data_IF_638882295049
#
_entry.id   IF_638882295049
#
_cell.length_a   1.000
_cell.length_b   1.000
_cell.length_c   1.000
_cell.angle_alpha   90.00
_cell.angle_beta   90.00
_cell.angle_gamma   90.00
#
_symmetry.space_group_name_H-M   'P 1'
#
loop_
_entity.id
_entity.type
_entity.pdbx_description
1 polymer ?
#
# COMPACT_ATOMS: atom_id res chain seq x y z
N UNK A 1 -1.35 -4.67 -14.21
CA UNK A 1 -2.50 -3.77 -14.66
C UNK A 1 -2.81 -3.95 -16.24
N UNK A 2 -3.31 -5.19 -16.66
CA UNK A 2 -4.17 -5.29 -17.54
C UNK A 2 -5.87 -4.31 -17.36
N UNK A 3 -6.17 -4.15 -18.73
CA UNK A 3 -7.55 -3.21 -18.37
C UNK A 3 -8.68 -4.09 -17.26
N UNK A 4 -9.04 -3.33 -16.41
CA UNK A 4 -10.38 -3.93 -15.02
C UNK A 4 -8.98 -5.08 -14.15
N UNK A 5 -7.92 -5.09 -14.33
CA UNK A 5 -7.58 -5.83 -13.37
C UNK A 5 -7.40 -5.54 -11.84
N UNK A 6 -7.53 -6.57 -11.24
CA UNK A 6 -8.28 -6.81 -9.88
C UNK A 6 -7.83 -7.66 -8.94
N UNK A 7 -6.69 -7.02 -8.50
CA UNK A 7 -5.75 -7.87 -7.95
C UNK A 7 -5.75 -8.35 -6.20
N UNK A 8 -5.49 -9.60 -5.55
CA UNK A 8 -5.85 -9.51 -4.68
C UNK A 8 -4.82 -10.84 -3.76
N UNK A 9 -4.17 -9.41 -2.67
CA UNK A 9 -3.17 -10.11 -2.02
C UNK A 9 -3.43 -10.50 -0.64
N UNK A 10 -3.20 -11.75 -0.04
CA UNK A 10 -3.33 -11.92 0.99
C UNK A 10 -1.86 -12.34 1.81
N UNK A 11 -1.75 -11.58 2.98
CA UNK A 11 -0.75 -11.46 3.62
C UNK A 11 -0.93 -11.89 5.22
N UNK A 12 -0.02 -13.09 5.54
CA UNK A 12 -0.53 -13.83 6.86
C UNK A 12 0.53 -13.05 8.00
N UNK A 13 -0.14 -12.61 9.20
CA UNK A 13 0.90 -11.83 10.10
C UNK A 13 1.03 -13.27 11.41
N UNK A 14 0.25 -14.29 10.95
CA UNK A 14 0.47 -15.35 12.93
C UNK A 14 1.31 -15.69 13.01
N UNK A 15 2.94 -15.44 12.60
CA UNK A 15 3.80 -15.85 13.11
C UNK A 15 5.07 -14.61 13.37
N UNK A 16 4.15 -13.40 13.47
CA UNK A 16 4.35 -12.59 13.88
C UNK A 16 4.26 -11.80 15.18
N UNK A 17 5.03 -11.84 16.38
CA UNK A 17 4.83 -11.26 17.27
C UNK A 17 5.73 -9.87 18.04
N UNK A 18 4.91 -8.73 17.40
CA UNK A 18 4.87 -7.06 17.79
C UNK A 18 4.14 -6.78 18.83
N UNK A 19 4.94 -5.97 19.52
CA UNK A 19 3.75 -5.23 20.83
C UNK A 19 2.80 -4.11 19.95
N UNK A 20 3.13 -3.78 19.22
CA UNK A 20 2.67 -2.97 18.18
C UNK A 20 2.88 -3.21 16.97
N UNK A 21 1.87 -3.29 15.69
CA UNK A 21 1.38 -3.95 14.54
C UNK A 21 1.56 -2.25 13.68
N UNK A 22 2.51 -2.16 12.57
CA UNK A 22 2.25 -1.15 11.74
C UNK A 22 2.78 -1.73 10.26
N UNK A 23 1.52 -1.12 9.52
CA UNK A 23 1.36 -1.81 8.06
C UNK A 23 2.01 -0.46 6.97
N UNK A 24 2.85 -0.69 6.17
CA UNK A 24 3.16 -0.08 5.31
C UNK A 24 3.06 -1.13 3.54
N UNK A 25 2.16 0.05 2.86
CA UNK A 25 2.21 -0.65 1.47
C UNK A 25 2.60 0.70 0.15
N UNK A 26 3.72 0.18 -0.65
CA UNK A 26 4.28 1.39 -1.47
C UNK A 26 3.58 0.53 -2.51
N UNK A 27 2.88 0.96 -3.48
CA UNK A 27 2.81 0.91 -5.02
C UNK A 27 3.08 1.54 -5.62
N UNK A 28 3.54 1.18 -6.90
CA UNK A 28 4.81 2.32 -7.85
C UNK A 28 4.06 1.67 -9.04
N UNK A 29 3.18 2.33 -10.08
CA UNK A 29 3.02 2.31 -11.25
C UNK A 29 4.50 2.27 -12.27
N UNK A 30 4.43 1.58 -12.90
CA UNK A 30 6.22 1.49 -13.59
C UNK A 30 6.36 3.26 -14.46
N UNK A 31 7.52 3.64 -14.36
CA UNK A 31 7.71 4.87 -14.71
C UNK A 31 7.53 6.07 -13.77
N UNK A 32 6.63 5.62 -12.57
CA UNK A 32 7.02 6.75 -11.51
C UNK A 32 8.13 6.67 -10.61
N UNK A 33 7.98 8.00 -9.89
CA UNK A 33 9.16 7.98 -8.63
C UNK A 33 9.18 6.40 -7.83
N UNK A 34 10.24 6.72 -7.72
CA UNK A 34 10.46 5.64 -6.52
C UNK A 34 10.63 5.93 -4.86
N UNK A 35 11.48 7.34 -4.82
CA UNK A 35 11.84 7.55 -3.80
C UNK A 35 10.67 9.10 -3.71
N UNK A 36 10.04 9.59 -4.54
CA UNK A 36 8.60 10.53 -4.06
C UNK A 36 8.94 11.82 -4.34
N UNK A 37 8.89 12.72 -3.70
CA UNK A 37 9.05 13.77 -3.30
C UNK A 37 10.78 14.42 -3.39
N UNK A 38 11.52 13.60 -2.84
CA UNK A 38 12.87 13.46 -1.94
C UNK A 38 13.96 13.36 -2.91
N UNK A 39 13.93 13.00 -3.67
CA UNK A 39 14.85 12.84 -4.95
C UNK A 39 15.18 13.38 -6.24
N UNK A 40 14.15 14.51 -6.08
CA UNK A 40 14.16 15.00 -7.87
C UNK A 40 13.15 14.13 -8.79
N UNK A 41 13.09 12.95 -8.54
CA UNK A 41 12.32 11.91 -9.33
C UNK A 41 10.72 12.39 -9.77
N UNK A 42 10.63 12.64 -11.23
CA UNK A 42 9.16 12.75 -11.38
C UNK A 42 8.49 11.70 -11.31
N UNK A 43 6.90 12.34 -10.45
CA UNK A 43 5.86 11.24 -10.77
C UNK A 43 5.63 11.33 -12.12
N UNK A 44 4.21 10.05 -12.24
CA UNK A 44 3.45 10.41 -13.25
C UNK A 44 2.50 11.50 -13.41
N UNK A 45 2.39 12.14 -14.70
CA UNK A 45 1.27 13.29 -14.52
C UNK A 45 -0.12 12.98 -14.80
N UNK A 46 -0.42 13.62 -13.39
CA UNK A 46 -1.50 13.42 -12.88
C UNK A 46 -2.83 13.41 -13.88
N UNK A 47 -3.08 11.58 -14.32
CA UNK A 47 -4.40 10.88 -15.49
C UNK A 47 -5.15 9.99 -15.20
N UNK A 48 -6.14 9.72 -15.58
CA UNK A 48 -7.17 8.50 -15.35
C UNK A 48 -6.00 7.15 -15.54
N UNK A 49 -5.14 7.16 -16.84
CA UNK A 49 -4.34 6.25 -17.35
C UNK A 49 -3.05 5.67 -16.32
N UNK A 50 -2.88 6.73 -15.69
CA UNK A 50 -2.01 6.25 -14.44
C UNK A 50 -2.47 6.72 -13.40
N UNK A 51 -3.52 6.04 -12.81
CA UNK A 51 -4.47 6.25 -11.84
C UNK A 51 -4.62 4.97 -11.01
N UNK A 52 -4.08 4.55 -9.88
CA UNK A 52 -4.21 3.08 -9.13
C UNK A 52 -4.69 3.77 -8.00
N UNK A 53 -5.59 2.46 -7.37
CA UNK A 53 -6.09 2.27 -5.98
C UNK A 53 -5.75 1.19 -5.03
N UNK A 54 -5.68 1.02 -3.76
CA UNK A 54 -5.48 0.56 -3.03
C UNK A 54 -6.07 0.05 -2.20
N UNK A 55 -6.65 -1.13 -1.42
CA UNK A 55 -7.33 -1.13 0.04
C UNK A 55 -7.30 -2.40 0.14
N UNK A 56 -7.13 -2.01 1.87
CA UNK A 56 -7.04 -3.05 2.87
C UNK A 56 -7.89 -3.28 3.69
N UNK A 57 -7.41 -5.03 4.03
CA UNK A 57 -8.75 -5.50 4.71
C UNK A 57 -8.36 -6.26 5.22
N UNK A 58 -9.11 -5.77 6.82
CA UNK A 58 -9.14 -7.67 7.77
C UNK A 58 -9.46 -8.70 7.15
N UNK A 59 -8.40 -9.80 7.12
CA UNK A 59 -8.70 -10.59 5.89
C UNK A 59 -9.52 -12.22 6.41
N UNK A 60 -10.34 -11.91 7.75
CA UNK A 60 -11.59 -12.78 8.41
C UNK A 60 -12.49 -12.09 8.49
N UNK A 61 -12.59 -10.95 8.72
CA UNK A 61 -14.15 -10.10 8.84
C UNK A 61 -14.23 -9.46 7.36
N UNK A 62 -13.64 -9.19 6.38
CA UNK A 62 -13.44 -8.06 5.23
C UNK A 62 -13.63 -6.78 5.57
N UNK A 63 -13.39 -6.28 6.93
CA UNK A 63 -13.96 -4.79 7.77
C UNK A 63 -12.67 -4.03 6.74
N UNK A 64 -12.83 -3.08 5.94
CA UNK A 64 -11.71 -2.22 5.73
C UNK A 64 -11.04 -1.57 6.72
N UNK A 65 -9.94 -1.18 6.51
CA UNK A 65 -8.93 -0.52 7.62
C UNK A 65 -8.43 0.61 6.74
N UNK A 66 -7.87 0.56 5.81
CA UNK A 66 -7.00 1.60 5.30
C UNK A 66 -7.33 1.40 3.19
N UNK A 67 -7.51 2.92 3.58
CA UNK A 67 -7.52 2.63 1.77
C UNK A 67 -6.55 3.99 0.72
N UNK A 68 -6.58 4.18 -0.52
CA UNK A 68 -5.89 5.11 -1.18
C UNK A 68 -6.13 5.17 -2.68
N UNK A 69 -6.00 6.50 -3.03
CA UNK A 69 -6.12 6.35 -4.69
C UNK A 69 -5.36 7.80 -4.92
N UNK A 70 -4.48 6.81 -6.31
CA UNK A 70 -3.50 7.81 -6.33
C UNK A 70 -4.08 8.05 -8.09
N UNK A 71 -3.39 9.25 -9.13
CA UNK A 71 -3.51 9.49 -10.04
C UNK A 71 -2.65 10.12 -10.64
N UNK A 72 -1.35 9.85 -9.61
CA UNK A 72 0.01 10.01 -10.53
C UNK A 72 0.95 8.85 -10.19
N UNK A 73 0.39 7.89 -10.35
CA UNK A 73 1.06 6.50 -10.29
C UNK A 73 1.66 5.70 -9.26
N UNK A 74 1.35 6.43 -7.47
CA UNK A 74 2.27 6.12 -6.40
C UNK A 74 1.18 6.41 -5.35
N UNK A 75 1.03 4.58 -4.65
CA UNK A 75 0.54 5.14 -3.52
C UNK A 75 1.29 4.83 -2.54
N UNK A 76 1.32 5.34 -1.20
CA UNK A 76 1.91 4.74 -0.03
C UNK A 76 0.91 5.45 1.16
N UNK A 77 0.55 3.94 1.70
CA UNK A 77 -0.32 3.69 2.69
C UNK A 77 0.31 2.75 3.85
N UNK A 78 -0.44 3.03 4.98
CA UNK A 78 -0.20 2.27 5.83
C UNK A 78 -0.74 2.57 7.01
N UNK A 79 -0.71 2.11 8.64
CA UNK A 79 -1.57 2.35 9.65
C UNK A 79 -0.51 1.46 10.76
N UNK A 80 -1.21 1.83 11.92
CA UNK A 80 -0.70 1.26 13.25
C UNK A 80 -1.82 0.34 13.95
N UNK A 81 -1.39 -0.40 15.18
CA UNK A 81 -2.26 -0.87 16.03
C UNK A 81 -2.80 -2.32 15.63
N UNK A 82 -3.75 -2.62 16.63
CA UNK A 82 -4.32 -3.81 16.54
C UNK A 82 -4.91 -4.59 15.52
N UNK A 83 -5.25 -3.63 14.36
CA UNK A 83 -6.11 -3.89 13.66
C UNK A 83 -4.92 -4.58 12.50
N UNK A 84 -3.76 -4.57 12.56
CA UNK A 84 -3.04 -4.79 11.17
C UNK A 84 -2.07 -6.18 12.19
N UNK A 85 -2.70 -6.49 13.49
CA UNK A 85 -2.24 -7.78 14.03
C UNK A 85 -2.94 -9.29 13.30
N UNK A 86 -3.43 -8.91 12.77
CA UNK A 86 -4.30 -10.56 11.63
C UNK A 86 -3.90 -10.43 10.46
N UNK A 87 -4.39 -11.38 9.89
CA UNK A 87 -3.89 -11.85 8.02
C UNK A 87 -4.80 -10.75 7.22
N UNK A 88 -4.16 -9.70 6.88
CA UNK A 88 -4.35 -8.11 6.03
C UNK A 88 -4.55 -8.87 4.55
N UNK A 89 -5.91 -8.21 4.12
CA UNK A 89 -6.22 -8.71 2.28
C UNK A 89 -6.08 -7.41 1.58
N UNK A 90 -5.32 -7.50 0.41
CA UNK A 90 -4.58 -6.06 -0.43
C UNK A 90 -5.18 -6.43 -1.50
N UNK A 91 -6.08 -5.31 -1.82
CA UNK A 91 -6.60 -5.45 -2.81
C UNK A 91 -6.37 -3.99 -3.85
N UNK A 92 -5.50 -4.29 -5.20
CA UNK A 92 -4.96 -3.52 -6.03
C UNK A 92 -5.77 -3.25 -7.25
N UNK A 93 -6.28 -2.04 -7.52
CA UNK A 93 -6.81 -2.08 -9.01
C UNK A 93 -6.77 -0.86 -9.67
N UNK A 94 -7.20 -1.11 -10.90
CA UNK A 94 -7.46 0.47 -11.63
C UNK A 94 -8.32 1.04 -11.46
N UNK A 95 -8.81 2.11 -11.00
CA UNK A 95 -10.00 2.70 -10.75
C UNK A 95 -10.69 3.01 -12.14
N UNK A 96 -9.74 3.01 -13.27
CA UNK A 96 -10.38 3.70 -14.73
C UNK A 96 -9.61 2.24 -15.74
N UNK A 97 -10.68 2.02 -16.55
CA UNK A 97 -10.66 1.35 -17.78
C UNK A 97 -9.30 1.59 -18.28
N UNK A 98 -8.93 2.82 -18.52
CA UNK A 98 -7.57 3.31 -19.36
C UNK A 98 -6.46 2.95 -18.71
N UNK A 99 -6.44 2.56 -17.40
CA UNK A 99 -5.12 1.77 -16.60
C UNK A 99 -4.95 0.58 -17.17
N UNK A 100 -3.34 0.81 -17.98
CA UNK A 100 -3.14 -0.42 -18.46
C UNK A 100 -1.18 -0.11 -18.47
N UNK A 101 -1.14 -0.81 -17.26
CA UNK A 101 0.60 -0.44 -16.89
C UNK A 101 0.74 -1.62 -15.94
N UNK A 102 2.43 -2.14 -15.81
CA UNK A 102 2.78 -2.82 -15.00
C UNK A 102 2.90 -1.64 -13.58
N UNK A 103 2.88 -2.87 -12.28
CA UNK A 103 3.24 -1.99 -11.13
C UNK A 103 4.40 -3.09 -10.23
N UNK A 104 4.86 -2.18 -9.70
CA UNK A 104 5.45 -2.56 -8.25
C UNK A 104 4.89 -2.54 -6.72
N UNK A 105 4.37 -3.65 -6.11
CA UNK A 105 3.80 -4.00 -4.91
C UNK A 105 4.91 -4.32 -3.66
N UNK A 106 5.34 -3.12 -3.21
CA UNK A 106 5.70 -3.50 -2.04
C UNK A 106 4.84 -3.98 -0.26
N UNK A 107 4.54 -4.74 0.43
CA UNK A 107 4.13 -4.72 1.95
C UNK A 107 5.19 -5.39 2.87
N UNK A 108 4.79 -4.40 4.14
CA UNK A 108 5.74 -4.87 5.09
C UNK A 108 4.62 -4.52 6.08
N UNK A 109 4.83 -5.81 7.04
CA UNK A 109 4.16 -5.66 8.90
C UNK A 109 5.33 -5.66 9.13
N UNK A 110 5.43 -4.39 10.15
CA UNK A 110 6.73 -4.29 11.41
C UNK A 110 6.23 -3.52 12.78
N UNK A 111 6.92 -4.26 13.22
CA UNK A 111 6.94 -3.74 14.77
C UNK A 111 6.89 -2.37 14.47
N UNK A 112 6.38 -1.80 15.20
CA UNK A 112 6.73 -0.09 15.38
C UNK A 112 7.67 -0.02 17.10
N UNK A 113 8.96 -0.11 16.35
CA UNK A 113 9.99 0.11 17.25
C UNK A 113 9.96 1.34 17.37
N UNK A 114 9.12 2.61 17.67
CA UNK A 114 9.12 4.06 17.65
C UNK A 114 10.57 4.00 18.80
N UNK A 115 11.72 4.59 18.13
CA UNK A 115 12.91 4.91 18.58
C UNK A 115 12.35 5.98 19.52
N UNK A 116 13.15 5.19 20.90
CA UNK A 116 12.79 5.85 22.36
C UNK A 116 13.64 7.44 22.50
N UNK A 117 13.24 8.38 21.85
CA UNK A 117 13.74 9.83 21.64
C UNK A 117 13.64 10.16 22.83
N UNK A 118 13.26 9.66 24.21
CA UNK A 118 13.57 10.06 25.47
C UNK A 118 14.67 9.29 26.24
N UNK A 119 15.48 8.76 25.71
CA UNK A 119 16.90 8.09 26.50
C UNK A 119 17.23 9.81 26.62
N UNK A 120 16.85 9.99 28.46
CA UNK A 120 17.49 11.05 28.83
C UNK A 120 18.57 10.98 30.06
#
# INVERSE_FOLDING_TARGET
MCSNEDDWYLFSVNDLDYEVYALYVDAIVMGSSWCGQWCDEPFLPAAPENAIAVEVFDAESMMPLTQDLAQDGRIDIGGFGDAYSRDVLIHVYGPTPAATYPYELSVEIRGYDGEDECEC
#
